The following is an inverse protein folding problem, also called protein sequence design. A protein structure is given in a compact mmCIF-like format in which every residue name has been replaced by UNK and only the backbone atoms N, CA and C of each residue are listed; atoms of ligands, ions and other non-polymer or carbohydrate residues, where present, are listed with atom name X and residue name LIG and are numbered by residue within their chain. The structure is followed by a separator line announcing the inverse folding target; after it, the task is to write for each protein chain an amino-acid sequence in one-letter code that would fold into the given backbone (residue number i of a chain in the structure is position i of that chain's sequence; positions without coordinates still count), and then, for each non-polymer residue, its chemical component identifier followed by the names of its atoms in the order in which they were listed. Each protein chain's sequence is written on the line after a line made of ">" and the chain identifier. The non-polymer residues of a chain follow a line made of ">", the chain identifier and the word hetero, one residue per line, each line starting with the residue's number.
data_IF_764454458644
#
_entry.id   IF_764454458644
#
_cell.length_a   1.000
_cell.length_b   1.000
_cell.length_c   1.000
_cell.angle_alpha   90.00
_cell.angle_beta   90.00
_cell.angle_gamma   90.00
#
_symmetry.space_group_name_H-M   'P 1'
#
loop_
_entity.id
_entity.type
_entity.pdbx_description
1 polymer ?
#
# COMPACT_ATOMS: atom_id res chain seq x y z
N UNK A 1 10.02 -23.70 -10.65
CA UNK A 1 10.43 -22.99 -9.38
C UNK A 1 11.19 -21.80 -9.67
N UNK A 2 10.23 -20.60 -8.98
CA UNK A 2 10.30 -19.54 -8.46
C UNK A 2 9.71 -18.63 -7.71
N UNK A 3 9.85 -18.65 -6.52
CA UNK A 3 9.23 -17.79 -5.51
C UNK A 3 9.79 -16.14 -5.85
N UNK A 4 9.06 -15.31 -6.09
CA UNK A 4 9.08 -14.34 -5.72
C UNK A 4 7.98 -14.13 -4.08
N UNK A 5 9.51 -14.22 -3.32
CA UNK A 5 8.94 -13.56 -2.03
C UNK A 5 9.31 -12.23 -2.24
N UNK A 6 8.09 -11.36 -1.80
CA UNK A 6 7.90 -10.09 -1.16
C UNK A 6 7.14 -10.14 -0.07
N UNK A 7 7.78 -11.26 0.75
CA UNK A 7 8.01 -11.45 1.79
C UNK A 7 8.28 -9.70 2.98
N UNK A 8 7.19 -8.88 2.99
CA UNK A 8 7.07 -7.81 4.06
C UNK A 8 7.25 -8.37 5.22
N UNK A 9 8.01 -8.94 5.99
CA UNK A 9 7.89 -9.43 7.73
C UNK A 9 6.99 -8.19 8.20
N UNK A 10 5.83 -8.21 8.66
CA UNK A 10 5.18 -7.18 9.46
C UNK A 10 5.43 -8.64 10.96
N UNK A 11 6.32 -7.99 11.75
CA UNK A 11 6.70 -9.25 13.01
C UNK A 11 6.72 -8.28 14.18
N UNK A 12 5.85 -9.02 15.14
CA UNK A 12 5.46 -8.01 16.45
C UNK A 12 6.72 -7.69 17.08
N UNK A 13 6.75 -6.16 17.46
CA UNK A 13 7.74 -5.36 17.95
C UNK A 13 9.15 -6.08 18.57
N UNK A 14 9.98 -6.19 17.74
CA UNK A 14 11.15 -5.49 18.03
C UNK A 14 12.13 -4.78 17.62
N UNK A 15 11.67 -3.01 17.42
CA UNK A 15 12.58 -2.45 16.82
C UNK A 15 13.78 -2.39 16.35
N UNK A 16 14.56 -2.03 15.28
CA UNK A 16 15.70 -2.18 15.20
C UNK A 16 15.99 -0.91 13.80
N UNK A 17 17.33 -0.32 14.06
CA UNK A 17 17.67 0.51 13.32
C UNK A 17 17.50 0.77 11.70
N UNK A 18 16.22 1.58 11.30
CA UNK A 18 15.75 1.61 9.86
C UNK A 18 13.82 1.00 10.10
N UNK A 19 13.77 0.57 11.33
CA UNK A 19 12.36 0.19 11.16
C UNK A 19 11.35 0.76 11.30
N UNK A 20 9.95 1.18 11.04
CA UNK A 20 9.30 1.91 11.32
C UNK A 20 8.10 1.19 12.23
N UNK A 21 7.60 2.25 12.96
CA UNK A 21 6.62 1.88 14.08
C UNK A 21 4.96 1.96 13.35
N UNK A 22 4.18 1.71 13.49
CA UNK A 22 3.04 1.33 12.91
C UNK A 22 1.89 0.82 13.66
N UNK A 23 0.84 1.05 13.37
CA UNK A 23 -0.85 0.29 13.34
C UNK A 23 -1.41 -0.13 12.30
N UNK A 24 -1.84 -1.25 12.68
CA UNK A 24 -2.83 -2.02 11.07
C UNK A 24 -4.18 -1.26 11.69
N UNK A 25 -5.17 -0.51 10.03
CA UNK A 25 -5.60 0.33 10.10
C UNK A 25 -6.92 -0.79 9.39
N UNK A 26 -6.51 -1.09 8.79
CA UNK A 26 -7.82 -2.66 8.20
C UNK A 26 -6.85 -4.19 8.15
N UNK A 27 -7.59 -5.19 8.29
CA UNK A 27 -6.78 -6.34 8.12
C UNK A 27 -8.16 -7.01 7.00
N UNK A 28 -7.66 -7.51 5.83
CA UNK A 28 -8.98 -7.99 4.85
C UNK A 28 -7.78 -9.74 4.51
N UNK A 29 -8.70 -10.81 4.61
CA UNK A 29 -8.65 -12.19 4.10
C UNK A 29 -8.95 -11.98 2.47
N UNK A 30 -8.28 -11.80 1.43
CA UNK A 30 -8.61 -12.59 0.36
C UNK A 30 -8.23 -13.40 -0.56
N UNK A 31 -8.51 -14.67 0.79
CA UNK A 31 -8.25 -16.52 0.26
C UNK A 31 -7.18 -16.75 0.27
N UNK A 32 -5.75 -16.37 -0.11
CA UNK A 32 -4.51 -16.98 -0.14
C UNK A 32 -3.42 -16.36 0.76
N UNK A 33 -4.23 -14.92 0.76
CA UNK A 33 -3.13 -14.39 2.20
C UNK A 33 -3.86 -12.87 2.60
N UNK A 34 -3.63 -12.51 3.34
CA UNK A 34 -3.77 -10.96 3.91
C UNK A 34 -3.39 -9.57 3.36
N UNK A 35 -4.09 -9.19 3.55
CA UNK A 35 -3.85 -7.24 2.84
C UNK A 35 -4.19 -6.75 4.21
N UNK A 36 -3.34 -5.69 4.18
CA UNK A 36 -2.96 -5.03 5.67
C UNK A 36 -3.15 -3.38 4.91
N UNK A 37 -3.50 -2.38 5.45
CA UNK A 37 -3.44 -0.61 5.75
C UNK A 37 -2.98 -0.80 6.82
N UNK A 38 -1.73 -0.15 7.03
CA UNK A 38 -0.74 0.19 7.86
C UNK A 38 -0.97 1.91 8.10
N UNK A 39 -1.15 2.56 8.96
CA UNK A 39 -0.82 3.77 9.54
C UNK A 39 0.82 3.65 10.19
N UNK A 40 1.69 4.73 9.44
CA UNK A 40 3.16 5.11 10.52
C UNK A 40 3.00 6.21 10.83
N UNK A 41 3.64 6.36 11.96
CA UNK A 41 3.76 7.57 13.02
C UNK A 41 4.70 8.54 12.05
N UNK A 42 5.79 8.25 11.67
CA UNK A 42 6.90 9.10 11.76
C UNK A 42 7.79 7.86 10.13
N UNK A 43 7.53 8.44 9.09
CA UNK A 43 6.97 9.19 7.99
C UNK A 43 5.52 9.36 8.37
N UNK A 44 4.55 9.97 8.80
CA UNK A 44 2.97 9.98 8.43
C UNK A 44 2.65 10.08 7.05
N UNK A 45 2.67 8.51 6.75
CA UNK A 45 1.98 8.00 5.35
C UNK A 45 1.25 6.50 5.69
N UNK A 46 0.33 6.12 4.79
CA UNK A 46 -0.21 4.54 4.81
C UNK A 46 0.58 3.95 4.27
N UNK A 47 0.80 2.36 4.45
CA UNK A 47 1.99 1.22 3.16
C UNK A 47 0.59 0.67 3.63
N UNK A 48 0.18 -0.34 2.34
CA UNK A 48 -0.31 -1.70 1.99
C UNK A 48 0.84 -2.50 2.18
N UNK A 49 0.13 -3.74 2.99
CA UNK A 49 1.34 -5.07 2.99
C UNK A 49 0.38 -6.00 2.83
N UNK A 50 1.03 -7.11 2.66
CA UNK A 50 0.64 -8.60 2.10
C UNK A 50 0.94 -9.22 2.54
N UNK A 51 0.54 -10.19 3.89
CA UNK A 51 0.92 -11.29 4.86
C UNK A 51 0.33 -12.59 3.76
N UNK A 52 1.29 -13.79 4.41
CA UNK A 52 0.73 -15.42 3.77
C UNK A 52 -0.05 -16.20 4.96
N UNK A 53 0.74 -15.44 5.93
CA UNK A 53 -0.55 -16.12 7.31
C UNK A 53 -1.50 -15.82 7.62
N UNK A 54 -2.65 -16.76 6.93
CA UNK A 54 -3.97 -16.61 7.06
C UNK A 54 -4.62 -17.09 8.32
N UNK A 55 -3.63 -18.18 8.65
CA UNK A 55 -4.11 -19.35 9.98
C UNK A 55 -3.87 -17.64 11.41
N UNK A 56 -2.53 -17.23 11.51
CA UNK A 56 -2.89 -15.86 12.41
C UNK A 56 -2.90 -14.66 11.90
N UNK A 57 -3.74 -13.86 11.48
CA UNK A 57 -4.23 -12.79 10.93
C UNK A 57 -3.75 -11.87 11.98
N UNK A 58 -3.49 -10.46 11.96
CA UNK A 58 -2.95 -9.31 12.68
C UNK A 58 -4.39 -8.45 12.82
N UNK A 59 -4.84 -8.25 14.16
CA UNK A 59 -6.22 -7.92 14.26
C UNK A 59 -5.95 -5.79 13.88
N UNK A 60 -7.18 -5.62 13.44
CA UNK A 60 -7.18 -3.88 13.43
C UNK A 60 -6.75 -3.33 14.79
N UNK A 61 -6.17 -2.06 14.87
CA UNK A 61 -5.33 -1.56 15.70
C UNK A 61 -3.91 -2.13 16.52
N UNK A 62 -3.58 -3.15 16.25
CA UNK A 62 -2.59 -3.52 16.91
C UNK A 62 -1.57 -2.86 16.17
N UNK A 63 -0.12 -2.49 17.29
CA UNK A 63 1.09 -2.56 16.93
C UNK A 63 1.92 -3.17 16.40
N UNK A 64 2.66 -2.74 14.90
CA UNK A 64 3.37 -3.09 14.39
C UNK A 64 4.80 -2.85 13.88
N UNK A 65 5.92 -3.56 13.95
CA UNK A 65 7.18 -2.48 13.15
C UNK A 65 7.25 -3.23 11.54
N UNK A 66 7.51 -2.55 10.55
CA UNK A 66 7.21 -2.26 9.69
C UNK A 66 8.43 -2.23 9.17
N UNK A 67 9.53 -3.46 9.04
CA UNK A 67 10.80 -3.86 8.14
C UNK A 67 10.64 -3.29 6.36
N UNK A 68 11.81 -3.41 5.85
CA UNK A 68 12.22 -3.10 4.56
C UNK A 68 13.95 -3.95 4.21
N UNK A 69 13.14 -4.97 3.40
CA UNK A 69 14.51 -5.67 2.63
C UNK A 69 15.30 -4.42 1.66
N UNK A 70 16.35 -4.18 2.14
CA UNK A 70 16.77 -3.27 1.45
C UNK A 70 17.41 -3.68 -0.21
N UNK A 71 17.12 -4.76 -0.31
CA UNK A 71 17.97 -5.45 -1.77
C UNK A 71 16.87 -5.96 -2.60
N UNK A 72 15.52 -5.45 -2.23
CA UNK A 72 14.16 -5.45 -2.62
C UNK A 72 13.22 -4.22 -3.01
N UNK A 73 14.35 -3.04 -2.33
CA UNK A 73 13.39 -1.64 -2.52
C UNK A 73 13.71 -1.03 -3.97
N UNK A 74 12.29 -0.49 -4.43
CA UNK A 74 12.50 -0.25 -5.96
C UNK A 74 12.82 1.19 -5.85
N UNK A 75 13.34 2.12 -5.87
CA UNK A 75 13.26 3.45 -6.22
C UNK A 75 12.71 4.22 -7.09
N UNK A 76 11.45 4.85 -7.80
CA UNK A 76 10.93 5.55 -8.47
C UNK A 76 11.02 6.92 -8.62
N UNK A 77 11.20 7.55 -9.79
CA UNK A 77 11.80 9.11 -10.08
C UNK A 77 10.51 9.75 -9.86
N UNK A 78 10.56 11.07 -9.08
CA UNK A 78 9.65 11.73 -8.65
C UNK A 78 8.51 12.30 -9.89
N UNK A 79 9.05 12.48 -11.01
CA UNK A 79 8.30 12.72 -12.03
C UNK A 79 7.97 11.58 -12.90
N UNK A 80 7.66 10.78 -12.35
CA UNK A 80 6.93 9.85 -12.85
C UNK A 80 5.31 9.63 -12.70
N UNK A 81 4.26 10.92 -13.33
CA UNK A 81 2.98 11.32 -13.01
C UNK A 81 2.21 9.95 -13.91
N UNK A 82 1.22 9.48 -13.07
CA UNK A 82 0.53 8.47 -13.66
C UNK A 82 -0.57 9.34 -14.99
N UNK A 83 -0.42 8.66 -15.82
CA UNK A 83 -1.32 9.25 -17.22
C UNK A 83 -2.56 9.77 -16.51
N UNK A 84 -2.28 11.30 -16.33
CA UNK A 84 -4.57 11.84 -15.96
C UNK A 84 -5.22 11.37 -16.89
N UNK A 85 -5.97 10.54 -16.89
CA UNK A 85 -7.02 10.05 -17.98
C UNK A 85 -7.46 11.48 -18.67
N UNK A 86 -7.29 11.91 -19.86
CA UNK A 86 -7.81 13.21 -20.10
C UNK A 86 -8.68 12.25 -20.83
N UNK A 87 -10.08 13.18 -19.55
CA UNK A 87 -11.36 13.10 -19.63
C UNK A 87 -11.49 14.41 -20.82
N UNK A 88 -12.15 13.88 -22.05
CA UNK A 88 -12.64 14.54 -23.16
C UNK A 88 -13.92 15.61 -22.37
N UNK A 89 -13.03 16.99 -22.75
CA UNK A 89 -14.64 17.78 -22.23
C UNK A 89 -15.68 18.00 -23.36
N UNK A 90 -16.88 17.32 -22.55
CA UNK A 90 -17.74 17.17 -23.50
C UNK A 90 -18.18 18.67 -23.64
N UNK A 91 -18.04 19.34 -24.62
CA UNK A 91 -18.28 20.62 -25.09
C UNK A 91 -20.29 20.35 -25.20
N UNK A 92 -20.22 21.19 -24.08
CA UNK A 92 -21.40 21.55 -23.92
C UNK A 92 -22.33 22.89 -24.07
N UNK A 93 -21.98 22.90 -25.44
CA UNK A 93 -22.85 24.15 -26.07
C UNK A 93 -23.99 23.67 -26.79
N UNK A 94 -25.07 23.96 -26.58
CA UNK A 94 -26.54 24.10 -27.02
C UNK A 94 -27.08 25.06 -28.04
N UNK A 95 -26.41 25.49 -28.07
CA UNK A 95 -26.81 27.00 -28.85
C UNK A 95 -26.40 26.78 -30.62
N UNK A 96 -26.83 25.75 -31.03
CA UNK A 96 -26.89 25.98 -32.57
C UNK A 96 -27.63 25.03 -33.55
N UNK A 97 -28.77 24.92 -32.93
CA UNK A 97 -30.47 23.86 -33.65
C UNK A 97 -31.38 25.16 -34.32
N UNK A 98 -31.24 26.15 -34.61
CA UNK A 98 -32.06 26.72 -35.25
C UNK A 98 -31.61 27.81 -35.81
N UNK A 99 -30.93 27.38 -37.30
CA UNK A 99 -31.27 28.68 -38.71
C UNK A 99 -31.12 27.19 -39.66
#
# INVERSE_FOLDING_TARGET
>A
MIRAAATQAVVPSTASDGDLEGRILKAVYVGDHMEYRIALDEPRLELFAIGSDVANPLQQGAQVTVSFDPTRLILMPANCASPKARRPSLNKNPLNRFK
#
